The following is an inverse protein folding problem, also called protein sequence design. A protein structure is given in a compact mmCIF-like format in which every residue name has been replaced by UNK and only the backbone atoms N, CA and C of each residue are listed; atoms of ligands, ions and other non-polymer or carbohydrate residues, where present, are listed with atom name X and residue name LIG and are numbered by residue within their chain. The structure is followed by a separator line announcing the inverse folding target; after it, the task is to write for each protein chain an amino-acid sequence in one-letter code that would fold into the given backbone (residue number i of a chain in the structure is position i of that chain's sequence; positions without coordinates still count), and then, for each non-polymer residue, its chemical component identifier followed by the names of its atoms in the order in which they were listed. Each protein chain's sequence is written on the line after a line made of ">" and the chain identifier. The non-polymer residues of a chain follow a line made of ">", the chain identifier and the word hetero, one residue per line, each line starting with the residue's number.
data_IF_450610173073
#
_entry.id   IF_450610173073
#
_cell.length_a   1.000
_cell.length_b   1.000
_cell.length_c   1.000
_cell.angle_alpha   90.00
_cell.angle_beta   90.00
_cell.angle_gamma   90.00
#
_symmetry.space_group_name_H-M   'P 1'
#
loop_
_entity.id
_entity.type
_entity.pdbx_description
1 polymer ?
#
# COMPACT_ATOMS: atom_id res chain seq x y z
N UNK A 1 11.42 -19.77 0.57
CA UNK A 1 10.68 -18.59 0.00
C UNK A 1 10.23 -17.53 1.00
N UNK A 2 10.54 -16.31 1.40
CA UNK A 2 10.32 -15.63 1.58
C UNK A 2 8.70 -15.38 1.89
N UNK A 3 8.09 -14.97 2.68
CA UNK A 3 6.39 -15.16 2.60
C UNK A 3 6.29 -13.38 2.13
N UNK A 4 5.29 -13.64 1.34
CA UNK A 4 4.63 -12.15 0.93
C UNK A 4 3.72 -11.24 1.84
N UNK A 5 4.04 -10.62 2.28
CA UNK A 5 3.56 -9.25 3.32
C UNK A 5 2.33 -9.03 2.38
N UNK A 6 1.03 -8.57 3.87
CA UNK A 6 -0.09 -8.17 3.40
C UNK A 6 -0.46 -6.65 4.09
N UNK A 7 -0.53 -5.50 3.11
CA UNK A 7 -0.94 -4.21 3.21
C UNK A 7 -2.43 -4.35 3.15
N UNK A 8 -3.48 -3.63 4.03
CA UNK A 8 -4.87 -3.21 3.86
C UNK A 8 -4.66 -2.03 3.66
N UNK A 9 -5.16 -0.97 2.75
CA UNK A 9 -4.92 0.21 2.45
C UNK A 9 -6.06 0.95 2.97
N UNK A 10 -6.16 2.20 2.82
CA UNK A 10 -7.42 2.77 3.45
C UNK A 10 -8.24 2.72 4.40
N UNK A 11 -7.88 2.58 5.59
CA UNK A 11 -8.27 2.10 6.91
C UNK A 11 -9.01 3.24 7.48
N UNK A 12 -10.11 3.79 8.00
CA UNK A 12 -10.96 5.05 7.99
C UNK A 12 -11.50 5.25 9.22
N UNK A 13 -11.79 4.36 10.49
CA UNK A 13 -11.97 4.22 11.69
C UNK A 13 -11.43 3.34 12.83
N UNK A 14 -11.34 3.99 13.91
CA UNK A 14 -10.95 2.55 14.97
C UNK A 14 -12.20 1.42 14.59
N UNK A 15 -13.05 1.28 14.77
CA UNK A 15 -13.67 0.54 14.69
C UNK A 15 -13.31 -0.83 13.38
N UNK A 16 -13.16 -0.29 12.10
CA UNK A 16 -12.13 -0.78 11.47
C UNK A 16 -10.71 -1.45 11.75
N UNK A 17 -9.98 -0.76 12.70
CA UNK A 17 -8.62 -1.26 12.82
C UNK A 17 -8.82 -2.45 13.88
N UNK A 18 -9.50 -1.95 15.16
CA UNK A 18 -9.57 -2.81 16.33
C UNK A 18 -10.97 -4.20 15.43
N UNK A 19 -11.13 -4.14 14.68
CA UNK A 19 -11.78 -5.66 13.80
C UNK A 19 -10.85 -6.12 13.34
N UNK A 20 -9.76 -5.51 12.48
CA UNK A 20 -9.16 -6.41 11.67
C UNK A 20 -7.24 -6.64 12.45
N UNK A 21 -7.08 -6.34 13.60
CA UNK A 21 -5.99 -5.90 13.98
C UNK A 21 -5.21 -7.37 14.43
N UNK A 22 -6.13 -8.35 15.11
CA UNK A 22 -5.58 -9.62 15.35
C UNK A 22 -5.50 -10.66 14.04
N UNK A 23 -6.05 -10.37 12.69
CA UNK A 23 -5.49 -10.75 11.58
C UNK A 23 -4.04 -10.64 11.41
N UNK A 24 -3.02 -11.94 10.24
CA UNK A 24 -2.25 -12.07 9.83
C UNK A 24 -2.30 -10.93 8.84
N UNK A 25 -2.15 -9.27 8.99
CA UNK A 25 -1.88 -8.50 7.98
C UNK A 25 -0.85 -7.59 8.90
N UNK A 26 0.59 -7.36 8.23
CA UNK A 26 1.88 -6.79 7.76
C UNK A 26 1.65 -5.39 8.54
N UNK A 27 0.61 -4.76 7.05
CA UNK A 27 0.82 -2.93 7.21
C UNK A 27 -0.68 -2.93 7.24
N UNK A 28 -0.98 -1.45 7.72
CA UNK A 28 -2.18 -1.04 7.43
C UNK A 28 -1.89 0.54 7.02
N UNK A 29 -2.55 0.95 5.67
CA UNK A 29 -2.48 2.30 5.22
C UNK A 29 -3.17 3.11 5.46
N UNK A 30 -3.08 4.76 5.98
CA UNK A 30 -3.79 5.58 6.11
C UNK A 30 -3.63 6.99 5.07
N UNK A 31 -4.50 7.56 4.15
CA UNK A 31 -4.73 8.34 3.43
C UNK A 31 -4.89 9.25 3.54
N UNK A 32 -3.66 10.17 3.43
CA UNK A 32 -3.75 11.68 3.62
C UNK A 32 -4.20 12.69 2.10
N UNK A 33 -4.76 12.19 1.12
CA UNK A 33 -5.01 12.63 -0.46
C UNK A 33 -6.21 13.38 -0.18
N UNK A 34 -6.54 14.62 0.41
CA UNK A 34 -7.84 15.24 0.31
C UNK A 34 -9.14 15.00 -0.70
N UNK A 35 -8.56 14.25 -1.89
CA UNK A 35 -9.60 14.10 -2.99
C UNK A 35 -9.92 12.56 -2.66
N UNK A 36 -9.75 11.97 -1.69
CA UNK A 36 -9.74 10.51 -1.55
C UNK A 36 -11.03 10.46 -0.73
N UNK A 37 -12.20 9.30 -0.64
CA UNK A 37 -13.01 9.17 0.16
C UNK A 37 -12.84 8.34 1.63
N UNK A 38 -11.59 8.20 1.40
CA UNK A 38 -10.70 7.39 2.55
C UNK A 38 -9.91 8.16 3.28
N UNK A 39 -9.72 9.86 2.89
CA UNK A 39 -8.94 10.68 3.40
C UNK A 39 -9.25 10.49 5.67
N UNK A 40 -8.09 10.21 5.98
CA UNK A 40 -8.01 10.35 7.68
C UNK A 40 -7.66 11.59 7.88
N UNK A 41 -8.05 11.84 9.38
CA UNK A 41 -7.33 13.25 9.86
C UNK A 41 -6.05 12.66 10.55
N UNK A 42 -4.94 13.02 10.60
CA UNK A 42 -3.67 13.13 11.58
C UNK A 42 -3.92 12.69 12.83
N UNK A 43 -5.34 13.04 13.47
CA UNK A 43 -5.59 12.52 14.70
C UNK A 43 -6.16 11.11 14.52
N UNK A 44 -6.97 10.68 13.81
CA UNK A 44 -7.70 9.61 13.53
C UNK A 44 -6.08 8.35 13.19
N UNK A 45 -4.90 8.90 12.28
CA UNK A 45 -4.36 8.30 11.46
C UNK A 45 -3.47 7.54 12.89
N UNK A 46 -2.82 8.73 13.94
CA UNK A 46 -2.30 8.43 15.04
C UNK A 46 -3.18 7.18 16.06
N UNK A 47 -4.45 7.50 16.34
CA UNK A 47 -4.93 6.43 16.76
C UNK A 47 -4.43 5.10 16.18
N UNK A 48 -4.66 4.78 14.86
CA UNK A 48 -4.83 3.67 14.12
C UNK A 48 -3.65 3.28 14.49
N UNK A 49 -2.46 4.09 14.40
CA UNK A 49 -1.25 3.57 14.29
C UNK A 49 -0.83 3.09 15.86
N UNK A 50 -1.03 3.88 17.22
CA UNK A 50 -1.22 3.00 18.28
C UNK A 50 -1.88 1.44 18.68
N UNK A 51 -3.07 1.55 17.95
CA UNK A 51 -2.97 0.38 17.20
C UNK A 51 -2.62 -0.87 16.81
N UNK A 52 -2.24 -0.27 15.72
CA UNK A 52 -1.45 -1.22 14.46
C UNK A 52 -0.13 -1.53 15.44
N UNK A 53 0.99 -0.73 15.95
CA UNK A 53 1.69 -0.87 17.28
C UNK A 53 1.40 -1.86 18.22
N UNK A 54 0.69 -1.97 18.35
CA UNK A 54 -0.10 -2.51 20.29
C UNK A 54 0.08 -4.20 19.48
N UNK A 55 -0.09 -4.40 18.06
CA UNK A 55 -0.29 -5.71 17.59
C UNK A 55 1.48 -6.25 16.93
N UNK A 56 2.32 -5.42 17.01
CA UNK A 56 3.52 -5.27 16.38
C UNK A 56 3.18 -5.37 14.56
N UNK A 57 2.17 -4.30 14.23
CA UNK A 57 1.73 -4.11 12.63
C UNK A 57 2.33 -2.91 12.69
N UNK A 58 2.62 -2.30 11.25
CA UNK A 58 3.39 -1.26 10.60
C UNK A 58 2.06 -0.30 9.93
N UNK A 59 2.38 0.97 9.95
CA UNK A 59 1.55 2.09 9.01
C UNK A 59 1.75 2.56 8.33
N UNK A 60 1.20 2.81 6.73
CA UNK A 60 1.78 3.54 5.73
C UNK A 60 0.60 4.61 5.40
N UNK A 61 1.48 5.70 5.34
CA UNK A 61 0.94 6.50 5.03
C UNK A 61 0.66 7.59 3.90
N UNK A 62 0.16 7.45 2.98
CA UNK A 62 -0.22 7.56 1.84
C UNK A 62 -0.63 9.16 1.38
N UNK A 63 0.34 9.55 0.21
CA UNK A 63 0.42 10.93 -0.02
C UNK A 63 0.19 10.85 -1.52
N UNK A 64 -0.38 12.54 -1.43
CA UNK A 64 -0.46 12.30 -3.61
C UNK A 64 -0.16 13.75 -3.76
N UNK A 65 1.04 14.45 -4.28
CA UNK A 65 2.30 15.46 -4.40
C UNK A 65 1.76 16.46 -3.18
N UNK A 66 1.78 15.71 -2.17
CA UNK A 66 1.94 16.42 -0.84
C UNK A 66 3.39 17.39 -0.47
N UNK A 67 3.16 18.57 0.27
CA UNK A 67 4.38 19.02 0.42
C UNK A 67 5.39 18.53 1.32
N UNK A 68 6.26 18.57 1.31
CA UNK A 68 7.57 18.12 2.06
C UNK A 68 6.98 17.73 3.84
N UNK A 69 6.96 19.68 4.07
CA UNK A 69 6.68 19.68 5.49
C UNK A 69 5.31 18.97 5.77
N UNK A 70 4.39 19.27 5.23
CA UNK A 70 3.03 18.36 5.97
C UNK A 70 3.73 16.69 6.04
N UNK A 71 4.12 15.82 4.79
CA UNK A 71 4.59 14.57 5.18
C UNK A 71 5.54 14.30 6.76
N UNK A 72 6.70 15.02 6.71
CA UNK A 72 7.56 14.96 8.15
C UNK A 72 6.49 15.75 8.97
N UNK A 73 5.35 16.63 9.09
CA UNK A 73 4.69 16.96 10.11
C UNK A 73 4.19 15.44 10.62
N UNK A 74 3.11 14.80 9.64
CA UNK A 74 2.06 13.52 9.72
C UNK A 74 2.94 12.78 10.16
N UNK A 75 4.27 12.36 9.88
CA UNK A 75 5.37 11.48 10.47
C UNK A 75 5.44 11.48 11.60
N UNK A 76 5.38 12.34 12.17
CA UNK A 76 6.14 12.88 13.84
C UNK A 76 5.16 12.72 14.61
N UNK A 77 4.21 13.42 13.67
CA UNK A 77 2.55 13.58 14.47
C UNK A 77 2.06 12.40 14.87
N UNK A 78 1.98 11.24 13.91
CA UNK A 78 1.14 10.11 14.03
C UNK A 78 2.19 9.03 14.35
N UNK A 79 3.38 9.01 14.39
CA UNK A 79 4.32 7.77 14.48
C UNK A 79 4.53 7.08 13.50
N UNK A 80 3.59 6.97 11.94
CA UNK A 80 3.76 6.15 10.86
C UNK A 80 4.55 6.02 10.43
N UNK A 81 5.13 4.90 10.07
CA UNK A 81 6.46 4.09 10.10
C UNK A 81 6.95 4.54 8.27
N UNK A 82 6.16 4.09 7.52
CA UNK A 82 6.17 4.42 6.21
C UNK A 82 5.42 5.36 5.59
N UNK A 83 6.15 6.01 4.34
CA UNK A 83 5.80 7.11 3.37
C UNK A 83 5.79 6.26 1.68
N UNK A 84 4.11 6.24 1.58
CA UNK A 84 3.94 6.22 0.36
C UNK A 84 3.63 7.32 -0.32
N UNK A 85 4.68 7.35 -1.46
CA UNK A 85 4.01 8.59 -2.83
C UNK A 85 3.19 8.08 -3.75
N UNK A 86 2.24 8.48 -3.82
CA UNK A 86 0.98 8.06 -5.03
C UNK A 86 0.70 9.01 -6.20
N UNK A 87 1.74 9.93 -6.07
CA UNK A 87 1.40 11.37 -7.10
C UNK A 87 2.30 11.15 -7.91
N UNK A 88 3.27 12.36 -8.53
CA UNK A 88 3.73 12.89 -9.40
C UNK A 88 4.95 12.99 -9.17
N UNK A 89 5.56 12.76 -7.26
CA UNK A 89 7.07 12.84 -7.29
C UNK A 89 8.20 12.76 -7.23
N UNK A 90 9.18 13.40 -7.55
CA UNK A 90 10.02 12.99 -8.35
C UNK A 90 11.35 12.23 -7.34
N UNK A 91 12.35 11.69 -8.35
CA UNK A 91 12.88 10.60 -7.33
C UNK A 91 14.03 11.43 -6.37
N UNK A 92 13.99 12.79 -7.29
CA UNK A 92 14.75 14.18 -5.44
C UNK A 92 14.25 13.93 -4.36
N UNK A 93 12.48 14.13 -4.90
CA UNK A 93 11.76 14.16 -3.77
C UNK A 93 12.12 13.25 -2.59
N UNK A 94 11.75 11.75 -3.30
CA UNK A 94 12.27 10.07 -2.54
C UNK A 94 13.44 10.81 -1.83
N UNK A 95 14.66 10.93 -2.68
CA UNK A 95 15.95 11.02 -1.91
C UNK A 95 15.71 12.31 -0.60
N UNK A 96 14.73 13.28 -0.72
CA UNK A 96 14.95 14.47 -0.06
C UNK A 96 14.78 13.53 1.45
N UNK A 97 13.52 13.14 1.31
CA UNK A 97 12.50 12.14 2.41
C UNK A 97 13.64 10.74 2.98
N UNK A 98 14.34 10.38 2.00
CA UNK A 98 15.25 9.06 2.46
C UNK A 98 16.35 10.00 3.51
N UNK A 99 16.82 10.68 2.89
CA UNK A 99 18.23 11.48 3.61
C UNK A 99 17.76 11.74 4.92
N UNK A 100 16.52 11.91 5.28
CA UNK A 100 15.81 12.43 6.52
C UNK A 100 15.94 10.76 7.40
N UNK A 101 15.97 9.79 6.93
CA UNK A 101 15.28 8.83 7.83
C UNK A 101 14.00 7.41 7.37
N UNK A 102 13.14 8.44 6.15
CA UNK A 102 11.87 8.35 6.47
C UNK A 102 12.28 6.66 5.02
N UNK A 103 11.10 5.70 5.53
CA UNK A 103 11.03 4.64 4.79
C UNK A 103 10.21 5.14 3.51
N UNK A 104 10.22 4.96 2.38
CA UNK A 104 9.70 5.97 0.92
C UNK A 104 9.31 4.15 0.13
N UNK A 105 7.80 4.14 0.47
CA UNK A 105 7.82 3.42 -1.11
C UNK A 105 6.96 4.82 -2.28
N UNK A 106 7.35 4.32 -3.33
CA UNK A 106 6.79 4.76 -4.51
C UNK A 106 6.12 4.31 -5.47
N UNK A 107 4.80 4.65 -5.53
CA UNK A 107 3.48 4.11 -6.42
C UNK A 107 3.90 4.52 -7.91
N UNK A 108 3.58 3.87 -9.11
CA UNK A 108 3.64 4.32 -10.31
C UNK A 108 2.99 3.19 -11.01
N UNK A 109 2.48 3.91 -12.08
CA UNK A 109 0.88 3.52 -12.94
C UNK A 109 1.44 2.56 -13.87
N UNK A 110 0.75 1.36 -13.71
CA UNK A 110 0.93 0.34 -14.77
C UNK A 110 -0.53 0.22 -16.00
N UNK A 111 -0.10 0.43 -17.18
CA UNK A 111 -1.19 0.25 -18.34
C UNK A 111 -0.44 -0.79 -19.45
N UNK A 112 0.15 -0.49 -20.14
CA UNK A 112 -0.06 -1.20 -21.47
C UNK A 112 1.78 -1.44 -21.16
N UNK A 113 2.86 -0.69 -20.34
CA UNK A 113 4.01 -0.96 -20.17
C UNK A 113 4.70 -0.97 -18.45
N UNK A 114 5.99 -1.37 -18.54
CA UNK A 114 6.33 -1.03 -17.42
C UNK A 114 7.04 0.05 -17.02
N UNK A 115 7.05 0.98 -15.83
CA UNK A 115 7.53 1.91 -15.73
C UNK A 115 9.16 2.25 -15.46
N UNK A 116 9.94 3.45 -16.13
CA UNK A 116 11.18 3.83 -16.08
C UNK A 116 11.14 3.57 -14.39
N UNK A 117 12.28 2.63 -13.77
CA UNK A 117 12.39 3.04 -12.66
C UNK A 117 14.03 3.45 -11.93
N UNK A 118 14.74 3.15 -12.83
CA UNK A 118 16.39 3.69 -12.90
C UNK A 118 16.56 4.87 -11.42
N UNK A 119 15.92 5.56 -12.21
CA UNK A 119 16.31 6.89 -11.01
C UNK A 119 15.90 7.42 -9.48
N UNK A 120 14.80 6.41 -9.08
CA UNK A 120 13.56 6.23 -8.07
C UNK A 120 14.70 4.81 -7.11
N UNK A 121 14.90 3.83 -8.23
CA UNK A 121 15.33 2.76 -7.13
C UNK A 121 16.15 2.91 -5.98
N UNK A 122 17.43 4.04 -6.34
CA UNK A 122 18.25 4.10 -5.02
C UNK A 122 17.62 4.91 -4.04
N UNK A 123 16.81 5.56 -4.13
CA UNK A 123 15.96 6.17 -3.29
C UNK A 123 14.56 6.13 -2.82
N UNK A 124 13.81 4.69 -3.14
CA UNK A 124 12.89 4.20 -2.72
C UNK A 124 13.20 2.71 -1.62
N UNK A 125 12.27 2.29 -0.88
CA UNK A 125 12.62 1.09 0.06
C UNK A 125 11.72 -0.53 -1.13
N UNK A 126 10.45 0.40 -1.55
CA UNK A 126 9.93 -0.51 -2.94
C UNK A 126 9.16 0.30 -3.98
N UNK A 127 9.34 -0.31 -5.40
CA UNK A 127 8.70 0.56 -6.23
C UNK A 127 7.02 0.16 -6.01
N UNK A 128 5.92 0.16 -6.06
CA UNK A 128 4.43 -0.26 -5.84
C UNK A 128 3.65 -0.11 -7.12
N UNK A 129 3.42 -0.76 -8.10
CA UNK A 129 3.26 -1.36 -9.41
C UNK A 129 1.46 -1.13 -9.05
N UNK A 130 0.40 -0.11 -9.61
CA UNK A 130 -0.53 0.00 -9.54
C UNK A 130 -1.08 -0.01 -11.01
N UNK A 131 -2.10 -0.66 -11.03
CA UNK A 131 -3.16 -0.39 -12.35
C UNK A 131 -3.75 1.00 -12.45
N UNK A 132 -3.24 1.77 -13.49
CA UNK A 132 -3.63 3.15 -14.16
C UNK A 132 -4.94 2.75 -14.36
N UNK A 133 -5.94 3.27 -13.73
CA UNK A 133 -7.41 3.54 -13.60
C UNK A 133 -7.96 5.24 -14.55
N UNK A 134 -9.04 5.23 -15.47
CA UNK A 134 -9.62 6.13 -15.67
C UNK A 134 -9.73 7.45 -14.78
N UNK A 135 -9.67 7.10 -13.48
CA UNK A 135 -9.85 7.99 -12.28
C UNK A 135 -8.76 7.97 -10.99
N UNK A 136 -8.10 8.46 -10.68
CA UNK A 136 -7.26 8.73 -9.71
C UNK A 136 -7.93 7.65 -8.70
N UNK A 137 -7.21 6.40 -8.40
CA UNK A 137 -7.19 5.46 -7.67
C UNK A 137 -8.87 4.61 -7.16
N UNK A 138 -8.42 3.06 -7.54
CA UNK A 138 -9.82 2.14 -6.94
C UNK A 138 -10.58 2.02 -8.01
N UNK A 139 -10.19 2.11 -9.25
CA UNK A 139 -10.90 1.13 -10.66
C UNK A 139 -11.56 -0.54 -10.51
N UNK A 140 -10.50 -0.91 -9.58
CA UNK A 140 -11.02 -2.49 -9.43
C UNK A 140 -10.41 -3.18 -10.29
N UNK A 141 -9.67 -3.05 -11.56
CA UNK A 141 -9.56 -3.92 -12.56
C UNK A 141 -7.65 -3.83 -12.15
N UNK A 142 -7.39 -5.10 -12.45
CA UNK A 142 -6.04 -5.42 -12.48
C UNK A 142 -5.18 -5.10 -14.14
N UNK A 143 -3.97 -4.71 -14.42
CA UNK A 143 -3.35 -4.36 -15.28
C UNK A 143 -2.54 -5.83 -15.64
N UNK A 144 -2.50 -6.04 -16.88
CA UNK A 144 -1.77 -6.80 -17.12
C UNK A 144 -0.32 -7.72 -16.53
N UNK A 145 -0.74 -8.43 -15.80
CA UNK A 145 -0.02 -9.28 -14.67
C UNK A 145 1.40 -9.61 -15.26
N UNK A 146 1.21 -10.38 -16.79
CA UNK A 146 2.31 -10.79 -17.71
C UNK A 146 3.50 -9.82 -18.11
N UNK A 147 3.13 -8.23 -17.58
CA UNK A 147 4.67 -7.31 -17.59
C UNK A 147 5.16 -7.97 -16.48
N UNK A 148 4.91 -8.15 -15.52
CA UNK A 148 5.65 -8.70 -14.16
C UNK A 148 6.98 -9.31 -14.61
N UNK A 149 6.86 -10.26 -15.41
CA UNK A 149 7.99 -10.96 -16.01
C UNK A 149 9.20 -10.44 -16.34
N UNK A 150 8.98 -9.33 -16.74
CA UNK A 150 10.16 -8.24 -17.57
C UNK A 150 10.62 -7.58 -16.82
N UNK A 151 10.28 -7.85 -15.25
CA UNK A 151 10.80 -6.69 -14.00
C UNK A 151 12.41 -7.45 -14.08
N UNK A 152 13.12 -6.59 -13.69
CA UNK A 152 14.67 -7.06 -12.57
C UNK A 152 14.16 -8.16 -11.99
N UNK A 153 15.37 -8.53 -11.04
CA UNK A 153 14.82 -9.42 -9.63
C UNK A 153 14.98 -8.20 -8.67
N UNK A 154 14.08 -7.68 -8.50
CA UNK A 154 14.13 -6.04 -7.17
C UNK A 154 12.81 -6.87 -6.69
N UNK A 155 12.53 -6.51 -5.03
CA UNK A 155 11.69 -6.22 -4.61
C UNK A 155 10.83 -5.20 -4.87
N UNK A 156 9.39 -6.15 -5.22
CA UNK A 156 8.01 -4.51 -5.29
C UNK A 156 7.13 -4.66 -4.62
N UNK A 157 5.76 -3.92 -4.69
CA UNK A 157 4.55 -3.83 -3.97
C UNK A 157 3.48 -4.21 -5.18
N UNK A 158 2.92 -5.10 -5.38
CA UNK A 158 1.88 -4.81 -6.32
C UNK A 158 0.09 -4.40 -5.46
N UNK A 159 -0.23 -3.75 -6.67
CA UNK A 159 -1.48 -3.09 -6.03
C UNK A 159 -2.40 -3.05 -7.42
N UNK A 160 -3.50 -2.64 -6.99
CA UNK A 160 -4.49 -2.38 -8.40
C UNK A 160 -5.53 -3.58 -8.53
N UNK A 161 -6.28 -3.63 -7.99
CA UNK A 161 -6.92 -4.42 -8.59
C UNK A 161 -7.37 -6.26 -7.88
N UNK A 162 -5.85 -6.51 -6.61
CA UNK A 162 -5.71 -7.45 -6.44
C UNK A 162 -6.81 -7.99 -5.24
N UNK A 163 -7.69 -8.74 -5.49
CA UNK A 163 -8.73 -9.59 -4.69
C UNK A 163 -8.58 -10.90 -4.45
N UNK A 164 -9.40 -11.91 -3.57
CA UNK A 164 -9.59 -12.68 -3.60
C UNK A 164 -9.40 -14.28 -4.69
N UNK A 165 -10.18 -13.54 -5.65
CA UNK A 165 -10.51 -14.09 -7.00
C UNK A 165 -9.17 -14.61 -7.73
N UNK A 166 -8.26 -13.39 -7.66
CA UNK A 166 -6.72 -13.36 -8.44
C UNK A 166 -5.92 -12.82 -7.84
N UNK A 167 -5.61 -13.14 -6.04
CA UNK A 167 -4.45 -13.23 -5.35
C UNK A 167 -3.61 -14.17 -5.91
N UNK A 168 -4.00 -15.35 -6.07
CA UNK A 168 -3.13 -16.78 -6.43
C UNK A 168 -2.34 -16.38 -7.48
N UNK A 169 -2.97 -15.88 -8.57
CA UNK A 169 -2.40 -15.49 -9.61
C UNK A 169 -1.37 -14.38 -9.44
N UNK A 170 -1.45 -13.69 -8.60
CA UNK A 170 -0.66 -12.23 -8.16
C UNK A 170 0.42 -12.81 -7.15
N UNK A 171 0.53 -14.04 -6.69
CA UNK A 171 1.52 -14.43 -6.08
C UNK A 171 2.75 -14.98 -6.67
N UNK A 172 2.29 -15.70 -7.89
CA UNK A 172 3.05 -16.61 -8.93
C UNK A 172 4.09 -15.18 -9.68
N UNK A 173 4.00 -14.54 -9.35
CA UNK A 173 5.12 -13.02 -9.97
C UNK A 173 5.71 -12.60 -8.69
N UNK A 174 5.67 -13.18 -7.27
CA UNK A 174 6.76 -13.09 -6.09
C UNK A 174 6.46 -11.65 -5.61
N UNK A 175 5.45 -11.04 -5.67
CA UNK A 175 5.47 -9.23 -5.10
C UNK A 175 6.26 -9.45 -3.39
N UNK A 176 6.95 -8.92 -3.34
CA UNK A 176 7.28 -8.91 -1.28
C UNK A 176 6.04 -8.51 -0.85
N UNK A 177 5.23 -7.77 -1.17
CA UNK A 177 3.85 -7.14 -0.45
C UNK A 177 2.81 -7.02 -1.66
N UNK A 178 1.54 -7.56 -1.23
CA UNK A 178 0.44 -7.73 -1.86
C UNK A 178 -0.16 -6.52 -1.17
N UNK A 179 -0.71 -5.36 -1.74
CA UNK A 179 -1.15 -4.17 -1.50
C UNK A 179 -2.80 -3.95 -1.73
N UNK A 180 -3.94 -4.27 -0.80
CA UNK A 180 -5.27 -4.18 -1.16
C UNK A 180 -6.06 -3.39 -0.28
N UNK A 181 -7.14 -2.68 -1.19
CA UNK A 181 -7.82 -1.66 -1.16
C UNK A 181 -9.50 -1.45 -1.20
N UNK A 182 -10.40 -1.43 -2.20
CA UNK A 182 -11.01 -1.14 -2.77
C UNK A 182 -12.03 -2.72 -2.32
N UNK A 183 -11.11 -3.91 -2.98
CA UNK A 183 -11.50 -5.01 -3.09
C UNK A 183 -11.54 -5.81 -2.14
N UNK A 184 -11.49 -5.53 -0.61
CA UNK A 184 -12.29 -5.82 -0.09
C UNK A 184 -12.84 -5.42 1.33
N UNK A 185 -14.04 -4.22 0.45
CA UNK A 185 -14.56 -3.54 1.19
C UNK A 185 -15.99 -3.95 0.71
N UNK A 186 -17.07 -3.76 1.34
CA UNK A 186 -18.36 -3.94 1.43
C UNK A 186 -18.96 -2.82 2.11
N UNK A 187 -20.06 -2.15 1.36
CA UNK A 187 -20.49 -0.75 1.82
C UNK A 187 -19.69 0.42 2.06
N UNK A 188 -18.65 0.61 1.44
CA UNK A 188 -17.60 1.58 1.74
C UNK A 188 -16.76 1.07 2.91
N UNK A 189 -16.66 -0.12 3.74
CA UNK A 189 -16.03 -0.35 4.63
C UNK A 189 -15.13 -1.38 4.53
N UNK A 190 -13.91 -1.70 5.18
CA UNK A 190 -13.14 -2.61 5.36
C UNK A 190 -14.18 -4.05 6.22
N UNK A 191 -14.38 -5.16 4.97
CA UNK A 191 -14.92 -6.41 5.54
C UNK A 191 -13.95 -7.32 5.94
N UNK A 192 -14.02 -7.64 7.29
CA UNK A 192 -13.58 -8.71 7.88
C UNK A 192 -13.49 -9.98 7.00
N UNK A 193 -14.54 -10.40 6.97
CA UNK A 193 -14.55 -11.93 5.91
C UNK A 193 -14.45 -11.77 4.76
N UNK A 194 -14.02 -10.94 3.86
CA UNK A 194 -13.63 -10.50 2.68
C UNK A 194 -12.45 -10.68 2.18
N UNK A 195 -11.36 -10.39 3.88
CA UNK A 195 -9.95 -9.67 4.51
C UNK A 195 -9.71 -11.53 4.64
N UNK A 196 -10.27 -12.20 5.41
CA UNK A 196 -10.42 -13.68 5.79
C UNK A 196 -10.23 -14.80 5.01
N UNK A 197 -11.12 -14.76 3.71
CA UNK A 197 -10.85 -15.45 2.63
C UNK A 197 -9.52 -14.96 1.89
N UNK A 198 -9.49 -14.20 1.72
CA UNK A 198 -7.90 -13.15 1.01
C UNK A 198 -6.72 -14.00 1.82
N UNK A 199 -6.79 -13.63 2.67
CA UNK A 199 -5.64 -14.48 3.78
C UNK A 199 -5.78 -15.92 3.44
N UNK A 200 -6.95 -16.65 3.49
CA UNK A 200 -6.80 -18.12 3.26
C UNK A 200 -6.15 -18.45 1.71
N UNK A 201 -6.68 -17.65 0.99
CA UNK A 201 -5.95 -18.04 -0.27
C UNK A 201 -4.37 -17.81 -0.15
N UNK A 202 -4.02 -16.39 0.14
CA UNK A 202 -2.73 -16.24 0.12
C UNK A 202 -1.66 -17.88 0.85
N UNK A 203 -2.65 -17.84 2.31
CA UNK A 203 -2.24 -19.34 2.72
C UNK A 203 -2.13 -20.50 2.22
N UNK A 204 -2.86 -20.60 1.52
CA UNK A 204 -3.18 -22.16 0.74
C UNK A 204 -1.63 -22.45 -0.60
N UNK A 205 -1.41 -20.93 -1.12
CA UNK A 205 -0.21 -20.50 -1.84
C UNK A 205 1.08 -21.05 -1.33
N UNK A 206 1.16 -20.55 -0.28
CA UNK A 206 2.65 -20.61 0.50
C UNK A 206 2.40 -22.09 0.80
N UNK A 207 1.68 -22.84 0.90
CA UNK A 207 2.07 -24.60 1.30
C UNK A 207 2.59 -25.45 -0.06
#
# INVERSE_FOLDING_TARGET
>A
MEKTALKICGIRSLEEIQDLKDLPIDYFGCIFAPKSPRCVSMTLAKEITEVAHSEGKRTVGVFVNAPLEQIMDTVRLTGIDVVQLHGEESADFCKTLTAKGIEVWKAFSVRDKLPELGDYLPNITFPLLDTKGAAEGGNGFAFNWQLLEELPSYSFILAGGVSEENVQEALQYKPTIIDVNSKVEQDNRKSRPLIEKLIEKIHKYNK
#
